data_IF_417770261659
#
_entry.id   IF_417770261659
#
_cell.length_a   1.000
_cell.length_b   1.000
_cell.length_c   1.000
_cell.angle_alpha   90.00
_cell.angle_beta   90.00
_cell.angle_gamma   90.00
#
_symmetry.space_group_name_H-M   'P 1'
#
loop_
_entity.id
_entity.type
_entity.pdbx_description
1 polymer ?
#
# COMPACT_ATOMS: atom_id res chain seq x y z
N UNK A 1 6.93 -38.60 -19.81
CA UNK A 1 5.88 -37.15 -19.14
C UNK A 1 5.81 -36.23 -20.59
N UNK A 2 4.59 -36.75 -20.73
CA UNK A 2 3.95 -36.40 -22.19
C UNK A 2 4.40 -34.89 -22.64
N UNK A 3 4.91 -33.83 -23.35
CA UNK A 3 4.98 -32.52 -23.70
C UNK A 3 3.82 -31.74 -23.18
N UNK A 4 2.82 -31.92 -23.72
CA UNK A 4 1.66 -31.60 -23.71
C UNK A 4 1.07 -31.29 -21.84
N UNK A 5 1.31 -32.40 -20.88
CA UNK A 5 1.16 -32.09 -19.68
C UNK A 5 2.78 -30.82 -19.37
N UNK A 6 3.56 -30.50 -19.14
CA UNK A 6 4.28 -29.60 -19.32
C UNK A 6 4.01 -28.37 -19.42
N UNK A 7 3.11 -28.31 -21.08
CA UNK A 7 2.32 -27.32 -21.15
C UNK A 7 1.47 -26.82 -20.22
N UNK A 8 0.56 -27.47 -19.99
CA UNK A 8 -0.50 -27.69 -19.28
C UNK A 8 -0.19 -26.93 -17.86
N UNK A 9 1.30 -27.46 -17.38
CA UNK A 9 1.55 -26.91 -15.75
C UNK A 9 2.26 -25.70 -16.05
N UNK A 10 2.78 -25.39 -17.13
CA UNK A 10 3.33 -24.16 -17.17
C UNK A 10 2.02 -22.55 -17.49
N UNK A 11 1.26 -23.76 -18.13
CA UNK A 11 -0.18 -22.84 -18.63
C UNK A 11 -0.69 -22.20 -16.60
N UNK A 12 -0.49 -23.41 -15.73
CA UNK A 12 -1.51 -23.04 -14.41
C UNK A 12 -0.78 -22.13 -13.61
N UNK A 13 0.52 -21.76 -14.03
CA UNK A 13 1.42 -21.04 -13.30
C UNK A 13 1.46 -19.44 -13.87
N UNK A 14 0.19 -19.11 -14.29
CA UNK A 14 -0.06 -17.67 -14.68
C UNK A 14 -0.71 -17.59 -13.08
N UNK A 15 -0.22 -16.85 -11.78
CA UNK A 15 -0.85 -16.43 -10.77
C UNK A 15 -2.04 -15.17 -10.85
N UNK A 16 -3.14 -16.22 -10.64
CA UNK A 16 -4.29 -15.02 -10.92
C UNK A 16 -3.65 -13.93 -10.32
N UNK A 17 -4.10 -12.58 -10.58
CA UNK A 17 -3.76 -11.38 -9.96
C UNK A 17 -4.28 -11.57 -8.91
N UNK A 18 -4.11 -11.01 -7.71
CA UNK A 18 -5.63 -10.56 -6.41
C UNK A 18 -6.18 -9.70 -6.80
N UNK A 19 -7.39 -9.84 -6.71
CA UNK A 19 -8.61 -8.94 -7.00
C UNK A 19 -8.87 -8.65 -5.22
N UNK A 20 -8.58 -7.12 -5.67
CA UNK A 20 -8.44 -6.14 -4.35
C UNK A 20 -9.71 -5.45 -4.46
N UNK A 21 -10.32 -5.12 -3.25
CA UNK A 21 -11.74 -4.43 -2.78
C UNK A 21 -10.78 -3.17 -1.97
N UNK A 22 -11.07 -1.92 -2.78
CA UNK A 22 -10.91 -0.60 -2.52
C UNK A 22 -11.95 0.25 -1.58
N UNK A 23 -12.26 0.26 -0.28
CA UNK A 23 -13.17 1.10 0.34
C UNK A 23 -12.34 2.50 0.64
N UNK A 24 -12.95 3.46 -0.11
CA UNK A 24 -12.77 5.00 0.65
C UNK A 24 -13.66 5.70 1.32
N UNK A 25 -12.97 6.51 2.44
CA UNK A 25 -13.57 7.35 2.99
C UNK A 25 -13.50 8.54 2.66
N UNK A 26 -14.64 9.17 1.94
CA UNK A 26 -14.89 10.63 1.30
C UNK A 26 -14.69 11.44 2.69
N UNK A 27 -15.18 11.97 3.47
CA UNK A 27 -15.38 12.21 4.48
C UNK A 27 -14.27 12.71 5.14
N UNK A 28 -12.57 11.77 4.96
CA UNK A 28 -11.89 12.04 6.13
C UNK A 28 -10.34 11.95 4.87
N UNK A 29 -10.59 11.86 3.50
CA UNK A 29 -9.22 12.24 2.48
C UNK A 29 -9.75 12.73 1.29
N UNK A 30 -8.56 13.13 0.77
CA UNK A 30 -8.63 13.92 -0.43
C UNK A 30 -9.03 13.52 -1.98
N UNK A 31 -9.77 13.56 -2.80
CA UNK A 31 -9.99 13.07 -3.93
C UNK A 31 -9.10 13.05 -4.77
N UNK A 32 -7.45 14.20 -4.94
CA UNK A 32 -6.73 14.24 -5.68
C UNK A 32 -5.78 12.89 -5.73
N UNK A 33 -5.64 12.44 -4.51
CA UNK A 33 -4.94 11.19 -4.39
C UNK A 33 -5.25 9.60 -5.15
N UNK A 34 -6.57 9.77 -5.86
CA UNK A 34 -6.93 8.43 -6.53
C UNK A 34 -6.45 8.09 -7.10
N UNK A 35 -5.59 8.79 -8.31
CA UNK A 35 -4.89 8.04 -9.14
C UNK A 35 -3.85 7.68 -8.72
N UNK A 36 -3.07 8.01 -8.02
CA UNK A 36 -2.12 7.68 -7.85
C UNK A 36 -2.03 6.64 -6.54
N UNK A 37 -3.33 6.67 -5.95
CA UNK A 37 -3.69 4.78 -5.19
C UNK A 37 -3.96 4.06 -5.80
N UNK A 38 -4.38 4.30 -6.86
CA UNK A 38 -5.21 3.20 -7.95
C UNK A 38 -3.77 2.48 -8.87
N UNK A 39 -2.47 3.46 -9.14
CA UNK A 39 -1.64 3.70 -9.64
C UNK A 39 -0.63 2.25 -8.86
N UNK A 40 -0.43 2.54 -7.31
CA UNK A 40 0.21 2.03 -6.41
C UNK A 40 -0.64 0.51 -5.99
N UNK A 41 -1.90 0.53 -6.12
CA UNK A 41 -2.82 -1.28 -5.86
C UNK A 41 -2.52 -1.75 -7.28
N UNK A 42 -2.07 -0.94 -8.23
CA UNK A 42 -2.11 -1.78 -9.60
C UNK A 42 -0.67 -3.11 -9.35
N UNK A 43 0.10 -2.92 -8.71
CA UNK A 43 1.33 -3.29 -8.09
C UNK A 43 1.08 -4.76 -7.67
N UNK A 44 0.20 -4.98 -6.28
CA UNK A 44 -0.55 -5.73 -5.54
C UNK A 44 -1.68 -6.55 -6.32
N UNK A 45 -2.08 -6.34 -7.33
CA UNK A 45 -3.57 -6.67 -7.98
C UNK A 45 -4.24 -5.93 -8.62
N UNK A 46 -5.31 -6.57 -9.09
CA UNK A 46 -6.67 -5.60 -9.82
C UNK A 46 -7.63 -5.02 -8.82
N UNK A 47 -7.85 -4.21 -9.16
CA UNK A 47 -8.66 -3.27 -7.85
C UNK A 47 -10.22 -4.21 -8.83
N UNK A 48 -10.84 -4.41 -8.28
CA UNK A 48 -12.22 -5.08 -8.69
C UNK A 48 -13.60 -4.41 -8.16
N UNK A 49 -13.01 -4.04 -7.27
CA UNK A 49 -14.51 -3.47 -6.03
C UNK A 49 -13.92 -1.89 -5.83
N UNK A 50 -14.88 -1.36 -6.44
CA UNK A 50 -13.96 0.53 -5.35
C UNK A 50 -15.13 0.75 -5.30
N UNK A 51 -15.31 0.90 -3.79
CA UNK A 51 -16.69 1.92 -2.98
C UNK A 51 -15.86 3.09 -2.04
N UNK A 52 -16.76 4.08 -2.49
CA UNK A 52 -16.18 5.47 -1.94
C UNK A 52 -17.79 5.54 -1.11
N UNK A 53 -17.63 6.19 0.40
CA UNK A 53 -18.50 6.25 1.26
C UNK A 53 -18.29 7.31 2.04
N UNK A 54 -19.67 8.29 2.26
CA UNK A 54 -19.80 9.43 2.05
C UNK A 54 -21.32 9.70 2.44
N UNK A 55 -21.30 10.86 2.60
CA UNK A 55 -22.73 11.63 2.71
C UNK A 55 -22.51 12.93 1.19
N UNK A 56 -23.23 11.84 0.50
CA UNK A 56 -23.05 12.76 -0.85
C UNK A 56 -23.90 13.90 -1.03
N UNK A 57 -24.62 14.03 -0.38
CA UNK A 57 -25.56 15.47 -0.08
C UNK A 57 -24.53 16.45 0.11
N UNK A 58 -23.09 16.35 0.54
CA UNK A 58 -22.71 16.84 1.46
C UNK A 58 -21.49 17.58 0.32
N UNK A 59 -21.95 19.52 0.18
CA UNK A 59 -21.32 20.14 -0.77
C UNK A 59 -19.52 19.65 -0.65
N UNK A 60 -19.19 19.58 0.20
CA UNK A 60 -17.41 18.92 0.81
C UNK A 60 -16.77 17.50 0.00
N UNK A 61 -17.94 17.29 -0.23
CA UNK A 61 -17.46 15.84 -1.37
C UNK A 61 -17.78 16.01 -2.98
N UNK A 62 -18.01 17.09 -3.30
CA UNK A 62 -17.87 18.01 -4.78
C UNK A 62 -16.86 17.60 -5.86
N UNK A 63 -15.75 17.55 -5.10
CA UNK A 63 -14.89 17.00 -5.77
C UNK A 63 -14.34 15.40 -6.28
N UNK A 64 -14.99 14.98 -4.95
CA UNK A 64 -15.30 13.43 -5.61
C UNK A 64 -15.98 13.04 -6.81
N UNK A 65 -17.49 14.02 -7.11
CA UNK A 65 -18.37 13.80 -7.77
C UNK A 65 -17.66 13.60 -9.18
N UNK A 66 -16.71 14.35 -9.56
CA UNK A 66 -15.89 14.03 -11.12
C UNK A 66 -14.73 13.17 -10.93
N UNK A 67 -14.49 12.22 -9.71
CA UNK A 67 -14.11 11.55 -9.91
C UNK A 67 -14.33 10.10 -9.93
N UNK A 68 -15.95 9.72 -9.69
CA UNK A 68 -16.26 8.68 -9.35
C UNK A 68 -16.27 8.00 -10.52
N UNK A 69 -16.77 8.26 -12.02
CA UNK A 69 -17.41 7.79 -13.16
C UNK A 69 -15.82 7.75 -14.25
N UNK A 70 -14.45 8.76 -13.69
CA UNK A 70 -13.69 8.00 -14.27
C UNK A 70 -12.56 7.06 -13.66
N UNK A 71 -13.01 6.86 -13.01
CA UNK A 71 -12.47 5.79 -11.60
C UNK A 71 -13.33 4.49 -11.43
N UNK A 72 -14.43 4.10 -12.53
CA UNK A 72 -15.05 3.30 -11.74
C UNK A 72 -15.39 3.33 -10.74
N UNK A 73 -15.98 3.85 -9.49
CA UNK A 73 -15.82 4.01 -8.32
C UNK A 73 -17.40 4.54 -8.11
N UNK A 74 -18.00 3.24 -6.98
CA UNK A 74 -19.49 3.09 -6.69
C UNK A 74 -19.73 3.99 -6.21
N UNK A 75 -20.12 5.16 -5.86
CA UNK A 75 -20.82 5.93 -4.59
C UNK A 75 -22.03 5.00 -3.34
N UNK A 76 -21.43 5.30 -2.24
CA UNK A 76 -22.29 4.60 -0.92
C UNK A 76 -22.81 5.38 -0.41
N UNK A 77 -24.28 5.99 -0.69
CA UNK A 77 -24.67 6.70 0.12
C UNK A 77 -25.04 6.30 1.65
N UNK A 78 -24.66 7.37 2.36
CA UNK A 78 -24.77 6.79 3.97
C UNK A 78 -25.32 8.46 4.68
N UNK A 79 -27.08 8.40 4.59
CA UNK A 79 -27.79 9.63 5.37
C UNK A 79 -27.05 9.45 6.72
N UNK A 80 -26.81 10.78 7.25
CA UNK A 80 -26.37 11.40 8.77
C UNK A 80 -27.84 11.37 9.24
N UNK A 81 -28.77 10.51 9.68
CA UNK A 81 -29.93 11.29 10.57
C UNK A 81 -29.93 11.32 12.06
N UNK A 82 -28.32 11.47 12.32
CA UNK A 82 -27.85 12.61 13.31
C UNK A 82 -26.76 13.27 13.19
N UNK A 83 -26.79 14.73 12.93
CA UNK A 83 -25.47 15.16 13.35
C UNK A 83 -24.05 14.45 13.95
N UNK A 84 -22.98 14.40 13.78
CA UNK A 84 -22.25 13.81 14.59
C UNK A 84 -21.79 12.52 15.22
N UNK A 85 -22.86 12.25 14.01
CA UNK A 85 -22.35 9.94 14.22
C UNK A 85 -21.76 9.44 13.35
N UNK A 86 -21.13 8.55 13.17
CA UNK A 86 -19.91 7.35 12.91
C UNK A 86 -21.03 6.60 11.55
N UNK A 87 -21.65 7.21 10.95
CA UNK A 87 -22.89 6.22 10.10
C UNK A 87 -22.35 5.97 8.81
N UNK A 88 -21.54 7.12 8.31
CA UNK A 88 -20.54 6.57 7.48
C UNK A 88 -19.62 5.65 7.84
N UNK A 89 -18.88 5.28 8.76
CA UNK A 89 -17.95 4.15 9.05
C UNK A 89 -18.44 3.25 9.36
N UNK A 90 -19.78 3.20 10.04
CA UNK A 90 -20.51 1.63 10.25
C UNK A 90 -21.00 1.23 8.75
N UNK A 91 -21.49 2.19 7.91
CA UNK A 91 -21.65 1.57 6.34
C UNK A 91 -20.31 1.00 5.74
N UNK A 92 -19.28 1.55 5.95
CA UNK A 92 -18.05 1.44 5.18
C UNK A 92 -17.19 -0.44 6.05
N UNK A 93 -18.04 -0.08 7.11
CA UNK A 93 -17.17 -1.67 8.01
C UNK A 93 -18.39 -2.51 7.76
N UNK A 94 -19.28 -2.53 7.59
CA UNK A 94 -20.47 -3.66 7.06
C UNK A 94 -20.05 -3.76 6.10
N UNK A 95 -19.91 -2.84 4.59
CA UNK A 95 -19.53 -3.24 3.68
C UNK A 95 -18.09 -4.04 3.23
N UNK A 96 -17.32 -3.73 4.13
CA UNK A 96 -16.01 -4.39 4.30
C UNK A 96 -16.51 -5.72 4.71
N UNK A 97 -17.30 -6.16 5.78
CA UNK A 97 -17.51 -7.39 6.09
C UNK A 97 -18.26 -8.55 5.12
N UNK A 98 -19.35 -7.63 4.55
CA UNK A 98 -20.11 -8.59 3.60
C UNK A 98 -18.99 -8.56 2.32
N UNK A 99 -18.18 -7.87 2.23
CA UNK A 99 -17.25 -8.45 1.06
C UNK A 99 -15.81 -9.36 1.79
N UNK A 100 -15.51 -9.43 2.86
CA UNK A 100 -15.11 -10.41 3.55
C UNK A 100 -15.30 -11.90 3.26
N UNK A 101 -17.29 -11.86 3.91
CA UNK A 101 -17.47 -13.31 3.92
C UNK A 101 -17.73 -13.38 2.47
N UNK A 102 -17.90 -12.66 1.39
CA UNK A 102 -18.07 -13.10 -0.16
C UNK A 102 -17.19 -14.11 -0.65
N UNK A 103 -16.17 -13.57 -0.40
CA UNK A 103 -15.00 -14.72 -0.79
C UNK A 103 -14.56 -14.38 -2.18
N UNK A 104 -15.10 -13.54 -2.41
CA UNK A 104 -14.60 -12.73 -3.90
C UNK A 104 -13.68 -11.86 -3.73
N UNK A 105 -12.76 -11.59 -3.10
CA UNK A 105 -11.93 -10.46 -2.64
C UNK A 105 -10.58 -11.13 -2.08
N UNK A 106 -9.50 -11.29 -2.41
CA UNK A 106 -7.96 -12.17 -2.29
C UNK A 106 -7.60 -10.70 -1.23
N UNK A 107 -7.40 -9.34 -1.17
CA UNK A 107 -6.82 -8.08 -0.28
C UNK A 107 -8.27 -7.44 -0.38
N UNK A 108 -7.45 -6.29 1.00
CA UNK A 108 -8.65 -5.34 0.99
C UNK A 108 -7.84 -4.05 0.59
N UNK A 109 -8.05 -2.55 0.54
CA UNK A 109 -7.22 -1.19 0.55
C UNK A 109 -8.18 -0.43 0.93
N UNK A 110 -7.87 0.28 2.02
CA UNK A 110 -8.27 1.31 2.67
C UNK A 110 -7.70 2.63 2.63
N UNK A 111 -8.69 3.41 2.42
CA UNK A 111 -8.02 4.78 2.24
C UNK A 111 -9.05 5.72 3.15
N UNK A 112 -8.43 6.15 4.04
CA UNK A 112 -8.93 6.78 5.62
C UNK A 112 -7.54 7.17 6.38
N UNK A 113 -7.79 8.00 7.18
CA UNK A 113 -7.04 8.30 7.89
C UNK A 113 -7.31 8.65 9.81
N UNK A 114 -8.78 7.64 9.71
CA UNK A 114 -9.34 7.38 10.66
C UNK A 114 -8.99 6.34 11.51
N UNK A 115 -8.57 6.41 12.67
CA UNK A 115 -8.02 5.14 13.81
C UNK A 115 -9.19 4.54 13.98
N UNK A 116 -10.23 4.41 13.85
CA UNK A 116 -11.55 3.75 14.14
C UNK A 116 -11.79 2.71 13.56
N UNK A 117 -10.99 2.87 11.98
CA UNK A 117 -10.97 1.65 11.40
C UNK A 117 -9.60 0.77 12.06
N UNK A 118 -9.16 0.88 12.89
CA UNK A 118 -8.04 -0.41 13.24
C UNK A 118 -8.62 -1.46 13.56
N UNK A 119 -9.93 -1.54 14.26
CA UNK A 119 -10.24 -3.50 14.68
C UNK A 119 -11.05 -3.72 13.23
N UNK A 120 -11.07 -2.88 12.28
CA UNK A 120 -11.28 -3.61 10.62
C UNK A 120 -10.50 -4.18 10.12
N UNK A 121 -9.62 -3.30 10.35
CA UNK A 121 -7.88 -4.34 9.38
C UNK A 121 -7.52 -5.21 10.65
N UNK A 122 -7.90 -5.20 11.57
CA UNK A 122 -7.20 -6.49 12.18
C UNK A 122 -7.92 -7.72 12.24
N UNK A 123 -9.56 -7.43 12.05
CA UNK A 123 -10.55 -8.66 11.70
C UNK A 123 -10.37 -8.85 10.37
N UNK A 124 -10.13 -7.98 9.04
CA UNK A 124 -9.81 -8.79 8.10
C UNK A 124 -8.48 -9.55 8.03
N UNK A 125 -6.83 -9.36 8.56
CA UNK A 125 -6.04 -9.84 8.87
C UNK A 125 -6.31 -11.14 9.47
N UNK A 126 -6.74 -11.34 10.47
CA UNK A 126 -6.96 -12.74 11.05
C UNK A 126 -7.89 -13.81 10.11
N UNK A 127 -8.79 -13.11 9.26
CA UNK A 127 -8.99 -13.89 8.22
C UNK A 127 -7.85 -14.29 7.24
N UNK A 128 -6.80 -13.99 6.97
CA UNK A 128 -5.84 -14.05 6.07
C UNK A 128 -5.78 -13.03 5.23
N UNK A 129 -6.19 -12.33 5.11
CA UNK A 129 -6.23 -11.67 3.93
C UNK A 129 -5.62 -10.13 4.26
N UNK A 130 -4.51 -9.65 3.09
CA UNK A 130 -3.54 -8.56 3.65
C UNK A 130 -4.75 -7.32 3.08
N UNK A 131 -4.00 -5.92 4.40
CA UNK A 131 -4.81 -4.92 4.16
C UNK A 131 -3.90 -3.77 3.89
N UNK A 132 -3.95 -3.22 2.56
CA UNK A 132 -3.42 -1.89 2.01
C UNK A 132 -3.25 -0.43 2.42
N UNK A 133 -3.12 0.15 3.73
CA UNK A 133 -3.70 1.54 3.87
C UNK A 133 -3.13 2.46 3.23
N UNK A 134 -3.56 3.53 2.96
CA UNK A 134 -3.61 4.95 2.72
C UNK A 134 -4.71 5.73 3.27
N UNK A 135 -3.53 7.11 3.86
CA UNK A 135 -3.81 7.90 4.22
C UNK A 135 -2.92 9.02 4.92
N UNK A 136 -3.80 10.03 5.01
CA UNK A 136 -2.44 11.30 5.36
C UNK A 136 -1.43 11.09 6.32
N UNK A 137 -0.42 12.42 6.39
CA UNK A 137 0.86 12.20 7.56
C UNK A 137 0.26 12.08 8.92
N UNK A 138 -0.87 12.80 9.38
CA UNK A 138 -1.66 12.41 10.70
C UNK A 138 -2.20 11.42 11.08
N UNK A 139 -2.83 10.59 10.16
CA UNK A 139 -3.03 9.08 10.86
C UNK A 139 -2.35 8.65 11.74
N UNK A 140 -3.40 8.18 13.11
CA UNK A 140 -2.62 7.81 14.04
C UNK A 140 -1.82 6.11 13.83
N UNK A 141 -0.60 6.07 14.51
CA UNK A 141 0.24 5.32 14.53
C UNK A 141 -0.03 3.51 14.57
N UNK A 142 -0.85 3.08 15.59
CA UNK A 142 -1.78 1.84 15.45
C UNK A 142 -2.79 1.74 13.97
N UNK A 143 -3.23 2.29 13.22
CA UNK A 143 -3.87 1.80 12.25
C UNK A 143 -2.25 1.49 10.95
N UNK A 144 -1.63 3.08 11.29
CA UNK A 144 -0.67 2.37 10.05
C UNK A 144 -0.07 1.38 10.42
N UNK A 145 1.18 0.85 11.66
CA UNK A 145 1.15 -0.32 11.83
C UNK A 145 0.30 -1.41 11.91
N UNK A 146 -0.62 -1.02 11.91
CA UNK A 146 -1.90 -2.41 11.34
C UNK A 146 -1.39 -3.26 9.47
N UNK A 147 -1.86 -1.94 8.85
CA UNK A 147 -1.62 -2.28 7.50
C UNK A 147 -0.02 -2.52 7.05
N UNK A 148 -0.17 -3.85 6.17
CA UNK A 148 1.05 -3.70 4.96
C UNK A 148 0.87 -3.81 3.70
N UNK A 149 1.44 -2.89 3.22
CA UNK A 149 2.19 -1.61 3.60
C UNK A 149 0.98 -0.39 3.71
N UNK A 150 1.15 0.72 4.67
CA UNK A 150 0.64 1.77 4.35
C UNK A 150 1.66 2.78 3.95
N UNK A 151 0.50 3.43 3.11
CA UNK A 151 1.38 4.23 2.43
C UNK A 151 0.70 6.02 2.42
N UNK A 152 1.50 7.13 2.74
CA UNK A 152 0.77 8.36 2.76
C UNK A 152 -0.31 8.97 1.88
N UNK A 153 -1.03 9.02 1.48
CA UNK A 153 -1.33 10.23 0.31
C UNK A 153 -0.49 11.31 -0.27
N UNK A 154 -0.20 12.04 0.20
CA UNK A 154 1.13 12.91 0.42
C UNK A 154 1.83 12.65 -1.15
N UNK A 155 2.30 11.40 -0.80
CA UNK A 155 3.21 11.07 -1.95
C UNK A 155 3.17 10.55 -2.87
N UNK A 156 1.52 10.64 -3.43
CA UNK A 156 0.86 9.97 -4.32
C UNK A 156 0.05 11.23 -5.12
N UNK A 157 0.12 12.73 -4.75
CA UNK A 157 -0.33 13.67 -4.94
C UNK A 157 0.36 13.77 -6.73
N UNK A 158 -0.60 14.55 -7.67
CA UNK A 158 0.06 14.79 -8.94
C UNK A 158 1.48 16.31 -8.37
N UNK A 159 2.15 16.58 -9.13
CA UNK A 159 3.44 17.87 -8.75
C UNK A 159 2.59 18.78 -8.70
N UNK A 160 1.15 18.92 -9.92
CA UNK A 160 1.00 20.10 -10.19
C UNK A 160 0.18 20.32 -9.11
N UNK A 161 -0.89 20.29 -8.32
CA UNK A 161 -1.84 20.14 -7.43
C UNK A 161 -1.21 20.77 -6.10
N UNK A 162 0.14 20.92 -5.99
CA UNK A 162 0.74 21.85 -4.87
C UNK A 162 0.66 23.61 -5.04
N UNK A 163 -0.24 23.76 -4.03
CA UNK A 163 -0.27 25.20 -3.99
C UNK A 163 0.89 25.28 -3.37
N UNK A 164 1.68 26.69 -3.05
CA UNK A 164 2.93 26.67 -2.94
C UNK A 164 2.80 27.71 -1.40
N UNK A 165 1.93 26.85 -0.31
CA UNK A 165 2.29 26.79 0.83
C UNK A 165 3.59 25.86 1.44
N UNK A 166 3.37 24.67 0.90
CA UNK A 166 4.48 23.65 1.34
C UNK A 166 4.67 22.76 0.24
N UNK A 167 5.59 23.45 -0.84
CA UNK A 167 6.35 22.49 -1.47
C UNK A 167 7.16 20.92 -1.02
N UNK A 168 5.78 19.97 -1.30
CA UNK A 168 6.00 19.17 -1.25
C UNK A 168 6.45 18.27 -2.12
N UNK A 169 7.78 18.92 -2.45
CA UNK A 169 8.77 17.93 -3.74
C UNK A 169 8.54 16.59 -3.12
N UNK A 170 8.75 16.10 -4.23
CA UNK A 170 9.06 14.02 -3.77
C UNK A 170 10.18 14.41 -3.74
N UNK A 171 11.01 14.74 -2.91
CA UNK A 171 12.82 14.66 -2.64
C UNK A 171 12.72 13.61 -2.39
N UNK A 172 13.32 12.50 -3.15
CA UNK A 172 14.13 11.14 -2.73
C UNK A 172 14.91 11.79 -1.28
N UNK A 173 14.74 11.08 -0.31
CA UNK A 173 15.29 11.43 0.92
C UNK A 173 16.81 11.06 0.21
N UNK A 174 17.40 12.07 1.20
CA UNK A 174 18.66 11.90 0.63
C UNK A 174 19.97 11.11 1.83
N UNK A 175 21.03 10.50 1.42
CA UNK A 175 21.98 9.54 2.07
C UNK A 175 21.54 9.76 3.66
N UNK A 176 21.97 11.37 3.63
CA UNK A 176 22.79 11.47 5.31
C UNK A 176 20.98 11.03 6.45
N UNK A 177 19.76 11.94 5.68
CA UNK A 177 18.49 11.32 6.54
C UNK A 177 18.11 9.98 6.32
N UNK A 178 17.98 9.01 4.88
CA UNK A 178 18.10 7.63 5.26
C UNK A 178 18.72 6.80 6.26
N UNK A 179 20.30 6.90 6.28
CA UNK A 179 21.20 6.73 6.95
C UNK A 179 20.61 7.29 8.77
N UNK A 180 19.84 8.25 9.10
CA UNK A 180 19.65 8.79 10.39
C UNK A 180 18.38 8.46 10.65
N UNK A 181 17.76 7.44 10.02
CA UNK A 181 15.77 6.86 10.09
C UNK A 181 16.74 5.57 10.95
N UNK A 182 17.09 5.48 12.22
CA UNK A 182 17.22 4.63 12.62
C UNK A 182 16.21 3.20 12.91
N UNK A 183 14.46 3.60 12.31
CA UNK A 183 14.02 2.68 12.21
C UNK A 183 13.72 1.63 11.02
N UNK A 184 14.25 2.54 9.81
CA UNK A 184 14.54 1.93 8.76
C UNK A 184 16.03 1.55 8.35
N UNK A 185 17.33 1.97 9.29
CA UNK A 185 17.89 1.29 8.84
C UNK A 185 17.98 0.13 9.61
N UNK A 186 17.43 -0.31 11.03
CA UNK A 186 17.29 -1.66 11.69
C UNK A 186 16.45 -2.56 10.61
N UNK A 187 15.21 -1.92 10.17
CA UNK A 187 14.40 -2.82 9.44
C UNK A 187 14.77 -3.27 8.06
N UNK A 188 15.87 -2.70 7.27
CA UNK A 188 16.52 -3.39 6.07
C UNK A 188 17.47 -3.82 6.58
N UNK A 189 18.63 -3.87 7.74
CA UNK A 189 19.98 -4.92 8.62
C UNK A 189 18.91 -6.31 8.65
N UNK A 190 17.75 -6.00 9.34
CA UNK A 190 17.50 -7.25 10.00
C UNK A 190 16.83 -8.10 8.89
N UNK A 191 16.12 -7.65 7.79
CA UNK A 191 15.57 -8.33 7.13
C UNK A 191 16.49 -8.87 5.87
N UNK A 192 17.58 -7.84 5.77
CA UNK A 192 18.56 -9.10 4.95
C UNK A 192 19.44 -10.28 5.77
N UNK A 193 19.90 -9.38 7.10
CA UNK A 193 20.40 -10.45 7.97
C UNK A 193 19.27 -12.21 8.08
N UNK A 194 18.13 -11.83 7.93
CA UNK A 194 16.80 -12.92 8.15
C UNK A 194 17.00 -13.72 7.16
N UNK A 195 17.32 -13.44 5.66
CA UNK A 195 16.97 -13.48 4.22
C UNK A 195 18.47 -14.08 3.68
N UNK A 196 19.74 -13.63 4.38
CA UNK A 196 21.10 -14.37 3.49
C UNK A 196 21.14 -15.65 3.79
N UNK A 197 22.13 -15.90 2.44
CA UNK A 197 22.68 -17.48 2.50
C UNK A 197 24.10 -17.39 3.43
N UNK A 198 24.16 -18.99 3.22
CA UNK A 198 25.86 -18.84 3.63
C UNK A 198 26.83 -17.91 3.31
N UNK A 199 26.73 -17.18 2.02
CA UNK A 199 28.11 -16.66 1.81
C UNK A 199 27.50 -15.21 2.02
N UNK A 200 26.52 -14.83 3.04
CA UNK A 200 25.91 -13.55 3.56
C UNK A 200 25.02 -12.51 2.51
N UNK A 201 25.06 -13.28 1.44
CA UNK A 201 24.50 -12.47 0.35
C UNK A 201 22.78 -13.03 0.40
N UNK A 202 22.04 -11.69 0.13
CA UNK A 202 20.51 -11.80 0.10
C UNK A 202 20.00 -11.35 -0.85
N UNK A 203 18.93 -11.98 -2.28
CA UNK A 203 18.19 -11.64 -3.05
C UNK A 203 17.57 -10.82 -2.74
N UNK A 204 17.16 -10.04 -3.29
CA UNK A 204 16.26 -8.69 -3.34
C UNK A 204 14.70 -8.86 -3.12
N UNK A 205 14.32 -9.10 -4.07
CA UNK A 205 12.84 -10.30 -3.80
C UNK A 205 12.30 -10.74 -2.44
N UNK A 206 13.29 -11.81 -2.03
CA UNK A 206 13.34 -12.03 -0.48
C UNK A 206 13.35 -11.18 0.72
N UNK A 207 14.27 -10.28 0.60
CA UNK A 207 14.13 -9.08 1.18
C UNK A 207 12.83 -8.81 1.69
N UNK A 208 12.33 -7.73 0.48
CA UNK A 208 11.20 -7.24 0.23
C UNK A 208 10.12 -8.23 0.34
N UNK A 209 9.78 -9.50 0.33
CA UNK A 209 8.55 -10.30 0.97
C UNK A 209 8.98 -10.15 2.30
N UNK A 210 10.24 -10.23 2.86
CA UNK A 210 10.02 -10.52 4.39
C UNK A 210 9.53 -8.98 5.26
N UNK A 211 9.89 -7.72 4.37
CA UNK A 211 9.91 -6.58 4.69
C UNK A 211 8.20 -5.99 4.82
N UNK A 212 7.67 -7.00 3.50
CA UNK A 212 6.48 -6.63 3.25
C UNK A 212 5.15 -7.45 4.66
N UNK A 213 5.90 -8.52 4.89
CA UNK A 213 5.00 -9.60 5.99
C UNK A 213 4.97 -9.10 7.40
N UNK A 214 6.23 -8.09 7.50
CA UNK A 214 6.63 -8.00 9.11
C UNK A 214 6.75 -6.37 8.86
N UNK A 215 6.09 -5.94 8.15
CA UNK A 215 5.59 -3.68 8.51
C UNK A 215 4.90 -3.54 7.38
N UNK A 216 4.53 -2.00 8.03
CA UNK A 216 3.60 -1.22 7.13
C UNK A 216 4.47 -0.17 6.13
N UNK A 217 5.83 -1.22 6.20
CA UNK A 217 7.12 -0.20 4.93
C UNK A 217 6.44 0.04 3.82
N UNK A 218 6.59 1.18 3.28
CA UNK A 218 6.44 1.33 1.96
C UNK A 218 7.87 2.67 1.22
N UNK A 219 8.57 2.07 0.64
CA UNK A 219 9.11 2.48 -0.25
C UNK A 219 8.84 3.77 -0.60
N UNK A 220 7.88 4.08 -0.98
CA UNK A 220 7.15 5.33 -1.61
C UNK A 220 7.39 6.57 -0.69
N UNK A 221 7.18 5.58 0.53
CA UNK A 221 7.19 7.27 1.57
C UNK A 221 8.51 7.71 2.06
N UNK A 222 9.23 7.18 1.34
CA UNK A 222 10.95 7.65 1.46
C UNK A 222 10.92 8.77 0.22
N UNK A 223 10.29 8.70 -1.13
CA UNK A 223 10.18 8.79 -1.96
C UNK A 223 10.89 8.31 -3.37
N UNK A 224 11.04 7.01 -3.34
CA UNK A 224 11.51 6.22 -4.54
C UNK A 224 10.35 4.98 -4.19
N UNK A 225 10.01 4.81 -6.07
CA UNK A 225 9.33 4.08 -6.44
C UNK A 225 9.26 2.74 -6.39
N UNK A 226 10.56 2.23 -5.86
CA UNK A 226 11.43 0.76 -5.63
C UNK A 226 12.37 0.40 -4.26
N UNK A 227 11.97 -0.59 -3.94
CA UNK A 227 12.81 -0.82 -2.99
C UNK A 227 14.14 -0.86 -2.76
N UNK A 228 14.55 -1.29 -4.63
CA UNK A 228 16.25 -1.67 -4.71
C UNK A 228 16.59 0.01 -5.12
N UNK A 229 15.77 0.77 -5.41
CA UNK A 229 16.40 2.33 -5.68
C UNK A 229 16.68 2.91 -4.27
N UNK A 230 15.94 2.56 -2.82
CA UNK A 230 16.22 3.04 -1.95
C UNK A 230 17.12 2.20 -1.47
N UNK A 231 17.00 1.17 -0.94
CA UNK A 231 18.73 0.18 -0.99
C UNK A 231 19.88 1.40 -1.37
N UNK A 232 19.68 1.23 -2.67
CA UNK A 232 20.93 2.04 -3.31
C UNK A 232 21.13 3.22 -2.58
N UNK A 233 20.39 4.21 -2.51
CA UNK A 233 20.56 5.38 -2.09
C UNK A 233 21.07 5.60 -0.59
N UNK A 234 20.64 4.28 0.35
CA UNK A 234 21.72 4.36 1.33
C UNK A 234 22.78 3.76 1.58
N UNK A 235 23.05 3.61 0.65
CA UNK A 235 24.48 3.18 0.28
C UNK A 235 25.15 2.02 1.64
N UNK A 236 24.23 1.34 2.50
CA UNK A 236 24.60 0.90 3.59
C UNK A 236 24.83 -0.87 3.11
N UNK A 237 24.53 -1.04 2.38
CA UNK A 237 24.79 -2.33 1.52
C UNK A 237 25.49 -2.42 0.25
N UNK A 238 26.38 -3.98 0.16
CA UNK A 238 27.62 -4.03 -0.93
C UNK A 238 25.99 -4.61 -1.99
N UNK A 239 26.51 -4.27 -3.18
CA UNK A 239 25.23 -4.99 -4.12
C UNK A 239 26.03 -5.95 -5.82
N UNK A 240 25.20 -6.98 -5.64
CA UNK A 240 25.79 -7.54 -6.77
C UNK A 240 24.53 -8.06 -7.91
N UNK A 241 25.02 -7.77 -8.78
CA UNK A 241 23.30 -8.14 -10.08
C UNK A 241 24.06 -9.38 -10.96
N UNK A 242 23.29 -10.15 -10.65
CA UNK A 242 23.15 -11.78 -10.87
C UNK A 242 22.28 -11.88 -12.18
N UNK A 243 22.41 -13.65 -12.71
CA UNK A 243 21.89 -13.66 -13.85
C UNK A 243 21.77 -12.38 -14.80
N UNK A 244 23.00 -11.98 -15.24
CA UNK A 244 22.81 -11.27 -16.57
C UNK A 244 22.09 -10.02 -15.98
N UNK A 245 22.12 -9.54 -14.90
CA UNK A 245 21.58 -8.33 -14.40
C UNK A 245 20.67 -8.58 -13.92
N UNK A 246 20.06 -9.38 -14.22
CA UNK A 246 18.06 -10.01 -14.00
C UNK A 246 17.81 -9.70 -11.91
N UNK A 247 19.08 -10.44 -11.64
CA UNK A 247 18.92 -10.79 -10.12
C UNK A 247 20.09 -9.54 -9.51
N UNK A 248 19.11 -8.73 -7.82
CA UNK A 248 19.60 -7.77 -7.26
C UNK A 248 20.07 -8.58 -6.05
N UNK A 249 21.30 -8.71 -5.60
CA UNK A 249 21.85 -9.33 -4.26
C UNK A 249 22.02 -8.35 -3.59
N UNK A 250 22.24 -8.30 -1.96
CA UNK A 250 22.75 -7.24 -1.28
C UNK A 250 23.14 -7.85 -0.01
N UNK A 251 24.31 -7.34 0.40
CA UNK A 251 24.90 -7.54 1.60
C UNK A 251 25.05 -6.39 2.83
N UNK A 252 25.03 -6.65 3.75
CA UNK A 252 25.19 -5.88 4.79
C UNK A 252 26.93 -4.92 5.00
N UNK A 253 27.32 -4.38 4.37
CA UNK A 253 28.24 -3.98 3.95
C UNK A 253 29.68 -3.66 5.22
N UNK A 254 28.98 -4.24 6.33
CA UNK A 254 29.69 -4.06 7.71
C UNK A 254 30.14 -6.00 8.10
N UNK A 255 29.79 -6.81 7.09
CA UNK A 255 29.78 -7.72 7.47
C UNK A 255 30.61 -8.69 6.40
#
# INVERSE_FOLDING_TARGET
MHPLELLYQLEMSVTKPNRIALLIDCDNVSHNAIEGVLDELAKYGTVNVRHAHGDWNSPSLSGWIDRLHPHAIRPMQQFAYTKGKNATDAAMIIDAMDLLYSGNVDAFALMTSDSDFTPLVLRILESGLPVYGFGQRKTPKPFVDACSPFVYIENLLPLEDSKPCVSVIRENKGRNELRGDAALVRLLRTAVDQTSEDDGWAHLSRVGQYISNNSSFSAINYGYKKLGDLVRATELFDIEMRNDGKAMYIKDARK
#
